data_IF_165154396460
#
_entry.id   IF_165154396460
#
_cell.length_a   1.000
_cell.length_b   1.000
_cell.length_c   1.000
_cell.angle_alpha   90.00
_cell.angle_beta   90.00
_cell.angle_gamma   90.00
#
_symmetry.space_group_name_H-M   'P 1'
#
loop_
_entity.id
_entity.type
_entity.pdbx_description
1 polymer ?
#
# COMPACT_ATOMS: atom_id res chain seq x y z
N UNK A 1 -11.72 5.81 15.86
CA UNK A 1 -10.53 4.39 15.75
C UNK A 1 -9.27 5.74 15.74
N UNK A 2 -8.56 6.22 16.22
CA UNK A 2 -7.39 7.04 16.31
C UNK A 2 -6.55 7.12 14.58
N UNK A 3 -7.00 7.89 13.39
CA UNK A 3 -5.78 7.62 12.15
C UNK A 3 -4.30 7.29 12.93
N UNK A 4 -3.91 5.95 12.62
CA UNK A 4 -2.58 5.52 13.23
C UNK A 4 -1.09 6.31 12.28
N UNK A 5 -1.84 6.10 11.04
CA UNK A 5 -1.17 6.44 9.75
C UNK A 5 -1.29 7.82 8.83
N UNK A 6 -0.20 8.33 8.65
CA UNK A 6 -0.29 9.62 8.31
C UNK A 6 0.65 9.84 7.06
N UNK A 7 1.09 10.94 6.07
CA UNK A 7 2.00 10.97 5.43
C UNK A 7 3.45 10.79 6.20
N UNK A 8 3.47 11.70 7.45
CA UNK A 8 4.56 11.32 8.30
C UNK A 8 4.54 10.10 9.01
N UNK A 9 3.79 9.20 8.93
CA UNK A 9 4.05 7.74 9.22
C UNK A 9 2.80 6.66 8.61
N UNK A 10 3.63 6.70 6.96
CA UNK A 10 2.99 6.45 6.08
C UNK A 10 2.41 4.88 6.34
N UNK A 11 1.68 4.06 5.54
CA UNK A 11 1.44 2.76 6.02
C UNK A 11 2.57 2.37 4.35
N UNK A 12 3.25 0.76 4.83
CA UNK A 12 4.62 0.70 3.96
C UNK A 12 2.96 -0.01 2.44
N UNK A 13 4.09 0.21 1.32
CA UNK A 13 3.39 -0.32 0.58
C UNK A 13 3.51 -1.76 0.01
N UNK A 14 2.48 -2.11 -0.73
CA UNK A 14 2.05 -3.46 -0.95
C UNK A 14 3.21 -4.77 -0.84
N UNK A 15 4.45 -4.60 -1.81
CA UNK A 15 5.52 -4.80 -1.94
C UNK A 15 6.52 -4.93 -0.64
N UNK A 16 6.57 -4.25 0.04
CA UNK A 16 7.54 -4.16 0.79
C UNK A 16 6.92 -4.73 2.87
N UNK A 17 5.33 -4.87 2.51
CA UNK A 17 4.52 -5.74 3.58
C UNK A 17 4.70 -6.96 3.18
N UNK A 18 4.44 -7.61 1.98
CA UNK A 18 4.72 -8.61 1.77
C UNK A 18 5.24 -8.97 0.36
N UNK A 19 6.54 -8.96 0.13
CA UNK A 19 7.17 -9.15 -0.85
C UNK A 19 6.93 -10.26 -1.85
N UNK A 20 6.27 -11.38 -0.95
CA UNK A 20 6.24 -12.95 -1.14
C UNK A 20 5.13 -12.81 -1.89
N UNK A 21 3.66 -12.07 -1.73
CA UNK A 21 1.99 -11.90 -2.51
C UNK A 21 2.90 -11.49 -4.17
N UNK A 22 2.71 -11.89 -4.99
CA UNK A 22 2.70 -11.26 -6.15
C UNK A 22 1.42 -10.36 -6.49
N UNK A 23 1.53 -9.12 -7.12
CA UNK A 23 0.77 -8.22 -7.30
C UNK A 23 -0.88 -8.92 -8.14
N UNK A 24 -0.89 -10.03 -8.64
CA UNK A 24 -2.22 -10.45 -9.12
C UNK A 24 -2.29 -11.90 -8.23
N UNK A 25 -1.71 -12.02 -7.35
CA UNK A 25 -2.11 -13.03 -6.27
C UNK A 25 -3.34 -13.00 -5.50
N UNK A 26 -4.28 -14.37 -6.13
CA UNK A 26 -5.37 -14.49 -5.20
C UNK A 26 -5.53 -14.06 -3.60
N UNK A 27 -3.98 -14.28 -3.12
CA UNK A 27 -3.76 -14.01 -1.37
C UNK A 27 -3.61 -12.31 -1.69
N UNK A 28 -4.52 -11.23 -2.31
CA UNK A 28 -4.51 -10.18 -2.01
C UNK A 28 -6.55 -10.20 -1.91
N UNK A 29 -6.99 -11.12 -2.37
CA UNK A 29 -8.43 -11.20 -2.44
C UNK A 29 -9.04 -12.40 -1.65
N UNK A 30 -8.61 -13.23 -1.00
CA UNK A 30 -8.92 -14.32 -0.26
C UNK A 30 -7.93 -14.88 0.23
N UNK A 31 -6.40 -14.68 1.05
CA UNK A 31 -5.21 -14.39 1.82
C UNK A 31 -5.09 -13.45 2.54
N UNK A 32 -3.91 -13.80 3.52
CA UNK A 32 -3.77 -12.82 4.61
C UNK A 32 -3.11 -11.67 4.10
N UNK A 33 -3.09 -11.08 3.29
CA UNK A 33 -2.62 -10.28 2.12
C UNK A 33 -3.96 -9.13 2.23
N UNK A 34 -5.13 -9.82 2.42
CA UNK A 34 -6.86 -8.74 1.85
C UNK A 34 -6.79 -7.75 2.52
N UNK A 35 -6.63 -7.72 4.07
CA UNK A 35 -7.23 -7.03 4.93
C UNK A 35 -6.01 -5.76 4.70
N UNK A 36 -4.94 -6.23 4.66
CA UNK A 36 -4.06 -5.28 4.85
C UNK A 36 -4.28 -4.17 3.19
N UNK A 37 -4.02 -5.25 2.09
CA UNK A 37 -4.69 -4.34 1.02
C UNK A 37 -6.12 -3.40 1.49
N UNK A 38 -6.83 -3.85 1.65
CA UNK A 38 -7.70 -2.74 1.87
C UNK A 38 -7.93 -1.76 3.00
N UNK A 39 -6.96 -1.81 4.06
CA UNK A 39 -6.45 -0.64 4.66
C UNK A 39 -5.73 -0.08 4.27
N UNK A 40 -4.74 -0.42 3.50
CA UNK A 40 -3.71 0.59 2.66
C UNK A 40 -4.77 1.13 1.76
N UNK A 41 -5.80 0.68 0.97
CA UNK A 41 -6.23 0.93 -0.07
C UNK A 41 -7.39 2.69 0.65
N UNK A 42 -7.87 2.46 2.02
CA UNK A 42 -8.55 3.13 2.40
C UNK A 42 -7.54 4.41 3.24
N UNK A 43 -6.53 4.24 3.29
CA UNK A 43 -5.43 5.26 4.01
C UNK A 43 -5.30 5.86 3.10
N UNK A 44 -4.67 5.09 1.50
CA UNK A 44 -3.96 5.84 0.43
C UNK A 44 -5.34 6.86 -0.54
N UNK A 45 -6.40 6.24 -0.78
CA UNK A 45 -7.25 7.41 -0.94
C UNK A 45 -7.86 8.19 -0.20
N UNK A 46 -7.69 8.16 1.19
CA UNK A 46 -7.91 9.72 2.18
C UNK A 46 -6.69 10.74 2.09
N UNK A 47 -5.55 10.02 1.14
CA UNK A 47 -4.54 10.94 0.93
C UNK A 47 -5.05 12.53 0.20
N UNK A 48 -4.70 13.32 0.08
CA UNK A 48 -4.74 14.69 -0.86
C UNK A 48 -3.93 14.19 -2.35
N UNK A 49 -3.89 14.51 -3.63
CA UNK A 49 -3.04 14.31 -4.91
C UNK A 49 -1.66 14.82 -4.28
N UNK A 50 -1.71 15.53 -3.83
CA UNK A 50 0.06 15.91 -3.38
C UNK A 50 0.82 14.98 -2.33
N UNK A 51 -0.16 14.58 -1.55
CA UNK A 51 0.54 13.61 -0.52
C UNK A 51 0.76 11.81 -1.05
N UNK A 52 -0.14 11.93 -1.98
CA UNK A 52 0.07 10.35 -2.81
C UNK A 52 0.98 10.90 -3.55
N UNK A 53 1.44 11.90 -4.56
CA UNK A 53 2.61 12.44 -4.87
C UNK A 53 3.80 11.57 -4.59
N UNK A 54 4.11 12.80 -3.58
CA UNK A 54 4.82 12.75 -2.23
C UNK A 54 4.99 11.12 -1.52
N UNK A 55 3.88 10.27 -1.32
CA UNK A 55 4.57 8.52 -0.80
C UNK A 55 4.53 7.84 -2.27
N UNK A 56 4.11 8.47 -3.28
CA UNK A 56 5.00 7.71 -4.73
C UNK A 56 6.50 8.04 -4.72
N UNK A 57 7.19 9.38 -4.83
CA UNK A 57 8.12 9.49 -4.55
C UNK A 57 9.06 9.19 -3.46
N UNK A 58 8.55 8.70 -2.34
CA UNK A 58 9.27 8.10 -1.00
C UNK A 58 9.12 6.60 -1.40
N UNK A 59 8.28 5.83 -1.85
CA UNK A 59 8.44 4.25 -2.40
C UNK A 59 8.10 3.92 -4.08
N UNK A 60 8.81 4.68 -4.81
CA UNK A 60 9.32 3.84 -5.99
C UNK A 60 8.71 2.43 -6.29
N UNK A 61 7.82 2.29 -7.11
CA UNK A 61 7.26 0.91 -7.57
C UNK A 61 8.70 0.06 -7.81
N UNK A 62 9.13 -0.93 -7.33
CA UNK A 62 9.97 -1.87 -7.96
C UNK A 62 9.95 -3.04 -9.60
N UNK A 63 10.77 -2.69 -10.17
CA UNK A 63 10.65 -3.17 -11.81
C UNK A 63 10.27 -4.24 -12.05
N UNK A 64 9.55 -5.33 -10.67
CA UNK A 64 9.44 -6.73 -10.79
C UNK A 64 8.17 -6.87 -10.24
N UNK A 65 7.67 -6.01 -9.43
CA UNK A 65 6.35 -5.62 -9.33
C UNK A 65 5.36 -5.09 -10.35
N UNK A 66 4.76 -5.62 -11.30
CA UNK A 66 4.01 -5.39 -12.73
C UNK A 66 2.82 -4.71 -12.23
N UNK A 67 2.97 -2.87 -11.75
CA UNK A 67 1.63 -2.47 -11.10
C UNK A 67 1.74 -1.35 -11.19
#
# INVERSE_FOLDING_TARGET
MEQTYSLNNPMPPLWLMYPHISRYSIGWRMGYGEDYVYNFYQWYTSLSDIEQNNYESMFPEPKGWLG
#
